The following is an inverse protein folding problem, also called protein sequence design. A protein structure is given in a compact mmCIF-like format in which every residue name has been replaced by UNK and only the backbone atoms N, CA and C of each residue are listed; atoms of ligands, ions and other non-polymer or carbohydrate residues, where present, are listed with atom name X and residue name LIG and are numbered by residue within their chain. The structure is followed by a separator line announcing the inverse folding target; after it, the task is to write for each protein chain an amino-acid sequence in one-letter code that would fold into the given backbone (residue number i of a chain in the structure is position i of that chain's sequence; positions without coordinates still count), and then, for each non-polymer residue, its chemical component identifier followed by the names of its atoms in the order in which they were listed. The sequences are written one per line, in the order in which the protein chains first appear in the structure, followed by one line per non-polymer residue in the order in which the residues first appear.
data_IF_266226399959
#
_entry.id   IF_266226399959
#
_cell.length_a   1.000
_cell.length_b   1.000
_cell.length_c   1.000
_cell.angle_alpha   90.00
_cell.angle_beta   90.00
_cell.angle_gamma   90.00
#
_symmetry.space_group_name_H-M   'P 1'
#
loop_
_entity.id
_entity.type
_entity.pdbx_description
1 polymer ?
#
# COMPACT_ATOMS: atom_id res chain seq x y z
N UNK A 1 13.07 -16.60 3.87
CA UNK A 1 11.76 -16.18 3.74
C UNK A 1 11.67 -13.97 4.76
N UNK A 2 11.87 -14.31 6.31
CA UNK A 2 11.57 -12.90 6.48
C UNK A 2 12.65 -12.37 6.57
N UNK A 3 13.84 -12.70 6.13
CA UNK A 3 14.86 -12.07 6.33
C UNK A 3 14.75 -11.51 4.71
N UNK A 4 14.77 -12.02 3.70
CA UNK A 4 14.06 -12.05 2.01
C UNK A 4 13.59 -10.87 2.23
N UNK A 5 12.30 -11.11 2.82
CA UNK A 5 11.00 -9.84 2.73
C UNK A 5 11.23 -8.55 3.37
N UNK A 6 12.26 -8.64 3.96
CA UNK A 6 12.78 -7.10 4.68
C UNK A 6 14.07 -6.73 4.05
N UNK A 7 14.60 -7.71 3.77
CA UNK A 7 15.53 -6.77 2.56
C UNK A 7 14.91 -6.65 1.39
N UNK A 8 13.80 -6.93 0.58
CA UNK A 8 13.04 -6.62 -0.34
C UNK A 8 12.48 -5.51 0.09
N UNK A 9 12.04 -5.45 1.14
CA UNK A 9 11.55 -4.36 0.99
C UNK A 9 11.63 -3.05 1.65
N UNK A 10 13.63 -2.70 2.24
CA UNK A 10 13.89 -1.90 2.16
C UNK A 10 14.40 -1.66 0.71
N UNK A 11 14.73 -2.28 -0.35
CA UNK A 11 15.02 -2.26 -1.74
C UNK A 11 14.40 -1.36 -2.29
N UNK A 12 12.68 -1.72 -2.52
CA UNK A 12 11.57 -1.56 -2.47
C UNK A 12 11.40 0.03 -1.92
N UNK A 13 11.82 0.26 -0.73
CA UNK A 13 11.45 2.06 0.25
C UNK A 13 12.68 2.48 -0.57
N UNK A 14 14.06 2.67 -0.72
CA UNK A 14 15.11 3.06 -1.54
C UNK A 14 15.05 3.59 -2.89
N UNK A 15 13.87 2.33 -3.81
CA UNK A 15 13.91 2.65 -5.01
C UNK A 15 12.82 3.60 -5.01
N UNK A 16 11.58 3.76 -4.36
CA UNK A 16 10.25 4.40 -4.17
C UNK A 16 10.79 5.67 -4.01
N UNK A 17 12.18 5.86 -2.77
CA UNK A 17 12.50 6.81 -2.50
C UNK A 17 13.69 7.91 -3.91
N UNK A 18 14.17 7.19 -4.05
CA UNK A 18 14.78 7.78 -5.40
C UNK A 18 14.11 8.22 -6.42
N UNK A 19 12.93 7.67 -7.04
CA UNK A 19 11.56 8.09 -7.81
C UNK A 19 11.02 9.22 -7.66
N UNK A 20 10.52 9.36 -6.18
CA UNK A 20 10.58 10.84 -5.82
C UNK A 20 11.21 12.04 -5.97
N UNK A 21 12.75 11.70 -6.14
CA UNK A 21 13.33 12.71 -6.62
C UNK A 21 13.68 12.80 -8.44
N UNK A 22 13.58 11.87 -9.03
CA UNK A 22 13.34 11.80 -10.14
C UNK A 22 12.84 12.11 -10.95
N UNK A 23 11.45 12.87 -10.77
CA UNK A 23 10.39 13.07 -11.69
C UNK A 23 9.39 14.49 -10.69
N UNK A 24 9.44 15.00 -11.63
CA UNK A 24 9.10 16.50 -11.45
C UNK A 24 7.08 16.43 -11.22
N UNK A 25 6.77 15.51 -11.83
CA UNK A 25 5.11 15.29 -12.14
C UNK A 25 4.57 14.14 -11.31
N UNK A 26 3.58 14.33 -10.34
CA UNK A 26 3.37 13.37 -9.96
C UNK A 26 2.64 12.55 -10.46
N UNK A 27 1.79 12.45 -11.41
CA UNK A 27 1.32 11.69 -11.80
C UNK A 27 2.64 10.64 -12.73
N UNK A 28 3.46 11.06 -13.40
CA UNK A 28 4.63 10.39 -13.59
C UNK A 28 5.44 9.63 -12.55
N UNK A 29 5.72 10.14 -11.55
CA UNK A 29 6.39 9.55 -10.66
C UNK A 29 5.28 8.50 -9.90
N UNK A 30 4.11 8.95 -9.46
CA UNK A 30 3.06 7.71 -9.23
C UNK A 30 2.91 6.91 -10.16
N UNK A 31 2.92 6.89 -11.50
CA UNK A 31 3.28 5.97 -12.69
C UNK A 31 4.33 4.92 -12.51
N UNK A 32 5.47 5.42 -12.13
CA UNK A 32 7.04 4.48 -12.05
C UNK A 32 6.64 4.12 -10.90
N UNK A 33 5.87 4.61 -9.64
CA UNK A 33 6.28 3.85 -7.93
C UNK A 33 4.91 2.75 -7.92
N UNK A 34 3.74 2.91 -9.35
CA UNK A 34 2.95 1.53 -9.08
C UNK A 34 3.56 0.71 -9.85
N UNK A 35 4.09 0.86 -11.01
CA UNK A 35 5.47 0.15 -11.92
C UNK A 35 5.94 -1.12 -10.87
N UNK A 36 6.96 -0.06 -10.29
CA UNK A 36 8.00 -0.61 -9.44
C UNK A 36 7.40 -1.61 -8.50
N UNK A 37 6.54 -0.73 -7.47
CA UNK A 37 5.66 -1.64 -6.63
C UNK A 37 5.24 -3.23 -6.87
N UNK A 38 4.52 -2.87 -8.12
CA UNK A 38 3.85 -4.51 -8.66
C UNK A 38 5.15 -5.30 -8.70
N UNK A 39 5.90 -5.01 -9.30
CA UNK A 39 7.64 -5.70 -9.86
C UNK A 39 7.88 -6.40 -8.21
N UNK A 40 7.70 -5.30 -7.40
CA UNK A 40 8.36 -6.08 -6.19
C UNK A 40 7.80 -6.64 -5.61
N UNK A 41 6.04 -6.62 -6.11
CA UNK A 41 5.01 -7.62 -5.32
C UNK A 41 5.18 -9.23 -6.12
N UNK A 42 5.56 -8.96 -7.63
CA UNK A 42 5.56 -10.54 -8.04
C UNK A 42 7.15 -10.93 -7.73
N UNK A 43 8.28 -10.14 -7.32
CA UNK A 43 9.19 -10.81 -6.87
C UNK A 43 9.31 -11.56 -5.43
N UNK A 44 8.54 -10.98 -4.48
CA UNK A 44 8.28 -11.12 -3.31
C UNK A 44 7.42 -12.67 -3.27
N UNK A 45 5.85 -12.67 -4.34
CA UNK A 45 5.34 -13.61 -4.73
C UNK A 45 5.90 -14.72 -4.91
N UNK A 46 6.74 -14.36 -6.05
CA UNK A 46 7.96 -15.65 -6.47
C UNK A 46 8.86 -16.32 -5.66
N UNK A 47 9.10 -15.63 -5.12
CA UNK A 47 9.74 -16.48 -3.89
C UNK A 47 8.69 -16.91 -3.06
N UNK A 48 8.16 -16.64 -2.31
CA UNK A 48 7.02 -17.43 -1.48
C UNK A 48 6.31 -18.47 -2.32
N UNK A 49 6.12 -18.25 -3.75
CA UNK A 49 5.85 -19.66 -4.38
C UNK A 49 6.97 -21.20 -4.39
N UNK A 50 8.35 -20.41 -4.55
CA UNK A 50 9.85 -21.39 -4.52
C UNK A 50 10.22 -21.87 -3.01
N UNK A 51 9.33 -21.27 -2.12
CA UNK A 51 9.82 -21.41 -0.60
C UNK A 51 8.52 -21.57 0.14
N UNK A 52 8.68 -22.87 0.90
CA UNK A 52 7.47 -22.98 1.60
C UNK A 52 7.33 -22.71 2.90
N UNK A 53 6.39 -21.98 3.73
CA UNK A 53 6.33 -21.58 4.76
C UNK A 53 6.36 -23.15 5.85
N UNK A 54 7.87 -22.64 7.18
CA UNK A 54 8.13 -23.91 7.93
C UNK A 54 7.15 -23.93 8.96
N UNK A 55 5.82 -22.81 9.09
CA UNK A 55 4.96 -23.00 10.23
C UNK A 55 4.10 -22.06 9.77
N UNK A 56 2.71 -22.46 10.16
CA UNK A 56 1.62 -21.81 10.02
C UNK A 56 1.42 -20.38 10.83
N UNK A 57 2.48 -20.33 12.02
CA UNK A 57 2.82 -19.13 12.53
C UNK A 57 3.67 -17.63 11.50
N UNK A 58 4.23 -18.66 10.98
CA UNK A 58 5.23 -18.21 10.22
C UNK A 58 4.53 -17.52 8.62
N UNK A 59 3.78 -18.07 8.33
CA UNK A 59 2.35 -17.47 6.96
C UNK A 59 2.05 -16.57 8.00
N UNK A 60 1.20 -16.56 9.08
CA UNK A 60 0.41 -15.47 9.25
C UNK A 60 0.73 -14.59 9.16
N UNK A 61 1.97 -14.51 10.06
CA UNK A 61 2.92 -13.78 10.05
C UNK A 61 3.37 -12.68 9.24
N UNK A 62 3.57 -13.22 8.01
CA UNK A 62 3.75 -12.84 6.36
C UNK A 62 2.76 -12.14 6.03
N UNK A 63 1.54 -12.86 6.06
CA UNK A 63 0.07 -12.35 5.45
C UNK A 63 -0.52 -10.99 6.54
N UNK A 64 0.21 -11.27 7.46
CA UNK A 64 -0.47 -9.99 8.50
C UNK A 64 0.52 -8.79 8.40
N UNK A 65 1.82 -9.37 8.79
CA UNK A 65 2.63 -7.83 8.99
C UNK A 65 3.75 -7.01 8.01
N UNK A 66 3.87 -8.66 6.92
CA UNK A 66 4.98 -8.24 6.29
C UNK A 66 4.06 -7.95 4.59
N UNK A 67 3.37 -8.61 4.30
CA UNK A 67 2.90 -8.51 2.71
C UNK A 67 1.68 -7.04 2.52
N UNK A 68 1.14 -7.00 4.24
CA UNK A 68 0.51 -5.32 3.62
C UNK A 68 1.31 -4.30 3.49
N UNK A 69 3.19 -4.46 4.04
CA UNK A 69 3.97 -3.38 3.91
C UNK A 69 4.06 -2.99 2.33
N UNK A 70 3.95 -4.25 1.18
CA UNK A 70 4.34 -3.87 0.22
C UNK A 70 3.01 -3.62 -1.07
N UNK A 71 2.13 -4.36 -0.22
CA UNK A 71 0.31 -3.38 -0.87
C UNK A 71 0.07 -2.21 -0.69
N UNK A 72 0.52 -1.67 0.76
CA UNK A 72 0.17 -0.51 0.97
C UNK A 72 1.02 0.79 0.52
N UNK A 73 1.85 0.43 -0.51
CA UNK A 73 2.80 1.07 -1.68
C UNK A 73 2.11 1.21 -2.36
N UNK A 74 1.87 0.21 -2.87
CA UNK A 74 1.14 -0.22 -4.48
C UNK A 74 -0.75 0.90 -4.46
N UNK A 75 -0.97 0.47 -3.17
CA UNK A 75 -2.04 1.03 -2.82
C UNK A 75 -1.96 2.81 -2.88
N UNK A 76 -1.12 3.06 -1.94
CA UNK A 76 -0.68 4.35 -1.86
C UNK A 76 -0.21 5.63 -3.10
N UNK A 77 0.32 4.51 -3.80
CA UNK A 77 0.50 5.18 -5.61
C UNK A 77 -0.57 5.51 -6.21
N UNK A 78 -1.56 3.75 -5.93
CA UNK A 78 -2.72 4.44 -7.11
C UNK A 78 -3.59 5.70 -6.80
N UNK A 79 -3.83 5.31 -5.23
CA UNK A 79 -4.46 6.74 -4.74
C UNK A 79 -4.13 8.20 -5.35
N UNK A 80 -2.79 8.00 -5.28
CA UNK A 80 -1.91 9.45 -5.60
C UNK A 80 -1.97 9.54 -7.53
N UNK A 81 -1.89 8.89 -7.82
CA UNK A 81 -1.86 8.60 -9.27
C UNK A 81 -3.20 9.39 -9.68
N UNK A 82 -4.87 8.47 -9.46
CA UNK A 82 -6.21 8.42 -9.28
C UNK A 82 -6.18 10.32 -8.90
N UNK A 83 -6.30 10.64 -7.92
CA UNK A 83 -6.23 11.69 -7.50
C UNK A 83 -6.03 12.91 -8.23
N UNK A 84 -4.46 13.04 -8.86
CA UNK A 84 -3.81 14.08 -9.76
C UNK A 84 -4.39 13.96 -11.13
N UNK A 85 -4.99 12.50 -11.66
CA UNK A 85 -5.60 12.51 -13.03
C UNK A 85 -7.11 13.08 -12.70
N UNK A 86 -7.72 13.14 -11.57
CA UNK A 86 -8.91 13.77 -11.66
C UNK A 86 -9.10 15.42 -10.80
N UNK A 87 -7.96 15.26 -10.52
CA UNK A 87 -7.70 16.80 -10.40
C UNK A 87 -8.16 18.02 -11.45
N UNK A 88 -9.48 18.78 -11.07
CA UNK A 88 -9.77 19.62 -12.10
C UNK A 88 -9.27 21.31 -12.33
N UNK A 89 -8.60 21.80 -13.48
CA UNK A 89 -8.06 22.84 -13.76
C UNK A 89 -9.26 23.75 -14.17
N UNK A 90 -10.40 23.65 -13.47
CA UNK A 90 -11.10 24.97 -13.19
C UNK A 90 -11.23 25.80 -12.16
N UNK A 91 -11.86 26.31 -11.53
CA UNK A 91 -11.87 27.25 -10.58
C UNK A 91 -11.25 26.89 -9.28
N UNK A 92 -10.91 28.40 -8.39
CA UNK A 92 -10.70 27.58 -6.79
C UNK A 92 -11.51 26.70 -6.41
N UNK A 93 -12.70 27.43 -6.48
CA UNK A 93 -14.18 26.73 -5.79
C UNK A 93 -14.22 25.34 -6.66
N UNK A 94 -13.69 24.93 -7.72
CA UNK A 94 -13.83 23.51 -8.35
C UNK A 94 -13.13 23.16 -7.88
N UNK A 95 -11.69 23.22 -7.70
CA UNK A 95 -11.19 22.60 -6.76
C UNK A 95 -11.22 22.31 -5.50
N UNK A 96 -11.77 23.49 -5.16
CA UNK A 96 -11.69 22.86 -3.07
C UNK A 96 -12.90 21.81 -3.19
N UNK A 97 -13.95 22.00 -3.89
CA UNK A 97 -14.88 21.14 -3.98
C UNK A 97 -14.27 19.55 -3.97
N UNK A 98 -13.67 19.38 -4.98
CA UNK A 98 -13.00 18.47 -5.42
C UNK A 98 -11.82 17.90 -3.54
N UNK A 99 -11.30 18.69 -3.21
CA UNK A 99 -10.56 18.00 -2.24
C UNK A 99 -11.54 18.33 -1.10
N UNK A 100 -12.88 18.66 -1.13
CA UNK A 100 -13.69 17.79 -0.15
C UNK A 100 -14.01 17.18 -0.13
N UNK A 101 -14.44 16.45 -1.71
CA UNK A 101 -15.13 15.38 -1.69
C UNK A 101 -14.20 13.91 -1.16
N UNK A 102 -12.87 14.55 -1.82
CA UNK A 102 -11.62 13.43 -1.79
C UNK A 102 -11.92 13.45 0.10
N UNK A 103 -11.59 14.61 0.59
CA UNK A 103 -11.28 14.07 2.49
C UNK A 103 -12.58 13.34 2.65
N UNK A 104 -14.07 13.84 2.39
CA UNK A 104 -15.19 12.72 2.75
C UNK A 104 -14.62 11.34 2.36
N UNK A 105 -14.72 11.19 1.20
CA UNK A 105 -14.14 9.51 1.16
C UNK A 105 -12.85 9.36 2.00
N UNK A 106 -12.25 9.96 2.19
CA UNK A 106 -11.17 9.11 3.37
C UNK A 106 -11.98 8.94 4.52
N UNK A 107 -12.64 9.75 4.86
CA UNK A 107 -13.64 9.98 6.21
C UNK A 107 -14.75 8.46 6.55
N UNK A 108 -15.11 8.30 5.39
CA UNK A 108 -15.98 7.57 5.23
C UNK A 108 -15.31 5.82 4.94
N UNK A 109 -13.72 5.88 4.41
CA UNK A 109 -13.60 4.38 4.58
C UNK A 109 -12.98 4.29 5.68
N UNK A 110 -12.28 5.62 6.72
CA UNK A 110 -12.09 4.86 7.98
C UNK A 110 -12.81 4.60 8.90
N UNK A 111 -14.42 5.14 9.18
CA UNK A 111 -15.05 4.82 9.87
C UNK A 111 -15.67 3.45 9.31
N UNK A 112 -15.70 2.82 8.05
CA UNK A 112 -16.23 1.58 7.68
C UNK A 112 -15.52 0.81 8.17
N UNK A 113 -13.86 1.06 8.07
CA UNK A 113 -12.47 0.18 8.51
C UNK A 113 -12.42 0.50 10.14
N UNK A 114 -12.96 1.01 10.79
CA UNK A 114 -12.58 0.85 12.38
C UNK A 114 -12.45 -0.21 13.23
N UNK A 115 -13.45 -1.45 12.81
CA UNK A 115 -13.08 -2.25 13.41
C UNK A 115 -11.95 -3.39 13.12
N UNK A 116 -11.75 -3.10 11.80
CA UNK A 116 -10.60 -4.06 11.37
C UNK A 116 -9.79 -3.07 11.41
N UNK A 117 -9.69 -1.88 11.49
CA UNK A 117 -8.33 -1.03 12.46
C UNK A 117 -8.19 -1.27 13.65
N UNK A 118 -9.09 -1.65 14.74
CA UNK A 118 -9.01 -1.57 16.19
C UNK A 118 -8.70 -3.54 16.32
N UNK A 119 -8.98 -4.28 15.75
CA UNK A 119 -8.50 -5.42 15.42
C UNK A 119 -6.83 -5.55 15.28
N UNK A 120 -6.31 -4.72 14.03
CA UNK A 120 -4.70 -4.89 13.73
C UNK A 120 -4.09 -4.11 14.90
N UNK A 121 -4.31 -3.00 15.69
CA UNK A 121 -3.38 -2.39 16.35
C UNK A 121 -3.37 -2.85 17.54
N UNK A 122 -4.90 -3.93 18.36
CA UNK A 122 -5.08 -4.30 19.39
C UNK A 122 -4.35 -5.82 19.47
N UNK A 123 -4.04 -6.11 18.09
CA UNK A 123 -2.49 -7.29 18.35
C UNK A 123 -3.92 -8.50 18.72
N UNK A 124 -4.94 -8.40 18.47
CA UNK A 124 -5.65 -9.62 18.26
C UNK A 124 -5.68 -10.61 17.33
N UNK A 125 -5.08 -11.38 17.93
CA UNK A 125 -5.88 -13.31 17.76
C UNK A 125 -6.83 -13.59 17.12
N UNK A 126 -8.38 -13.48 18.01
CA UNK A 126 -9.01 -13.59 17.68
C UNK A 126 -10.00 -13.78 16.25
N UNK A 127 -9.76 -12.96 15.67
CA UNK A 127 -10.12 -13.23 14.75
C UNK A 127 -9.22 -13.37 13.01
N UNK A 128 -8.31 -14.17 13.20
CA UNK A 128 -6.94 -14.01 11.94
C UNK A 128 -7.92 -15.22 11.18
N UNK A 129 -8.95 -16.03 11.43
CA UNK A 129 -9.31 -17.08 10.68
C UNK A 129 -10.81 -15.80 9.99
N UNK A 130 -10.94 -14.77 10.05
CA UNK A 130 -12.03 -13.95 9.72
C UNK A 130 -11.47 -12.97 8.68
N UNK A 131 -10.41 -12.51 8.92
CA UNK A 131 -9.15 -11.61 8.13
C UNK A 131 -7.72 -12.30 7.57
N UNK A 132 -7.30 -13.51 7.82
CA UNK A 132 -6.70 -13.88 7.13
C UNK A 132 -6.65 -15.14 6.23
#
# INVERSE_FOLDING_TARGET
MITFSRTLLCELDEELHAISFDYDNTISMSDKSIETSVTYLQILKNYMLDNEFQTKENEIYFFKNIKPKFSSKLIYFNKIRKFESYKPLGSKRIQRDYLENELNKLNICFGENTEFYNYYRLGGQSLDNKFL
#
